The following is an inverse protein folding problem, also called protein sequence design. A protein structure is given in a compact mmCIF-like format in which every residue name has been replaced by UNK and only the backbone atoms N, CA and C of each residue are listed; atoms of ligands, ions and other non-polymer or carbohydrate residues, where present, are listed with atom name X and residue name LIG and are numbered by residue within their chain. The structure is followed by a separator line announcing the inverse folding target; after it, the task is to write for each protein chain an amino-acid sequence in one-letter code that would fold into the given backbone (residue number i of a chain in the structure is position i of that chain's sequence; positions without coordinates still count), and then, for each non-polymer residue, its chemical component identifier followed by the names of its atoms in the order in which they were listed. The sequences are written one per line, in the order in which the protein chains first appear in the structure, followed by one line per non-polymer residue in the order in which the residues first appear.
data_IF_154203726760
#
_entry.id   IF_154203726760
#
_cell.length_a   1.000
_cell.length_b   1.000
_cell.length_c   1.000
_cell.angle_alpha   90.00
_cell.angle_beta   90.00
_cell.angle_gamma   90.00
#
_symmetry.space_group_name_H-M   'P 1'
#
loop_
_entity.id
_entity.type
_entity.pdbx_description
1 polymer ?
#
# COMPACT_ATOMS: atom_id res chain seq x y z
N UNK A 1 -9.60 18.62 4.38
CA UNK A 1 -10.07 18.32 5.74
C UNK A 1 -10.31 16.91 5.65
N UNK A 2 -10.69 16.36 6.47
CA UNK A 2 -11.25 15.20 6.73
C UNK A 2 -12.04 14.65 5.59
N UNK A 3 -13.00 15.28 5.67
CA UNK A 3 -14.23 14.95 4.58
C UNK A 3 -13.63 14.92 2.93
N UNK A 4 -12.51 16.11 2.09
CA UNK A 4 -11.89 15.94 1.67
C UNK A 4 -10.95 14.49 1.22
N UNK A 5 -10.22 13.67 2.15
CA UNK A 5 -9.49 12.75 2.66
C UNK A 5 -10.56 11.28 2.43
N UNK A 6 -12.09 11.46 2.62
CA UNK A 6 -12.85 10.38 1.81
C UNK A 6 -13.36 10.89 0.64
N UNK A 7 -13.98 11.77 0.08
CA UNK A 7 -14.40 11.99 -0.89
C UNK A 7 -13.51 11.87 -2.27
N UNK A 8 -12.31 12.03 -1.93
CA UNK A 8 -11.07 12.00 -3.13
C UNK A 8 -11.17 10.80 -3.55
N UNK A 9 -10.90 9.88 -2.98
CA UNK A 9 -11.21 8.38 -3.14
C UNK A 9 -12.56 7.40 -4.19
N UNK A 10 -13.41 8.26 -3.76
CA UNK A 10 -14.74 7.97 -3.97
C UNK A 10 -15.33 8.52 -5.04
N UNK A 11 -14.35 9.63 -5.75
CA UNK A 11 -14.92 10.41 -6.47
C UNK A 11 -13.75 10.19 -7.69
N UNK A 12 -12.82 9.71 -7.51
CA UNK A 12 -11.93 8.98 -8.33
C UNK A 12 -12.35 7.37 -8.84
N UNK A 13 -12.63 6.76 -8.22
CA UNK A 13 -13.14 5.43 -8.08
C UNK A 13 -14.24 5.71 -9.10
N UNK A 14 -15.21 6.35 -8.90
CA UNK A 14 -16.17 6.39 -9.80
C UNK A 14 -15.97 6.56 -11.38
N UNK A 15 -15.04 7.87 -11.32
CA UNK A 15 -14.28 7.83 -12.74
C UNK A 15 -13.61 6.77 -13.35
N UNK A 16 -12.77 6.21 -12.45
CA UNK A 16 -12.37 4.93 -13.39
C UNK A 16 -12.83 3.56 -13.37
N UNK A 17 -14.03 3.60 -12.73
CA UNK A 17 -15.20 2.53 -12.73
C UNK A 17 -15.80 2.70 -13.89
N UNK A 18 -15.81 4.09 -14.64
CA UNK A 18 -16.80 4.49 -15.53
C UNK A 18 -16.15 4.13 -16.25
N UNK A 19 -14.76 4.47 -16.72
CA UNK A 19 -13.72 4.65 -17.76
C UNK A 19 -13.18 3.34 -17.92
N UNK A 20 -13.06 2.72 -16.56
CA UNK A 20 -12.41 0.79 -17.03
C UNK A 20 -13.72 -0.10 -17.32
N UNK A 21 -14.50 0.13 -16.96
CA UNK A 21 -16.00 -0.46 -16.58
C UNK A 21 -16.68 -0.16 -17.58
N UNK A 22 -17.31 0.88 -18.04
CA UNK A 22 -17.98 0.87 -19.06
C UNK A 22 -17.56 1.01 -20.37
N UNK A 23 -16.31 1.95 -20.73
CA UNK A 23 -16.01 2.46 -21.94
C UNK A 23 -14.91 0.83 -22.48
N UNK A 24 -14.59 0.51 -21.56
CA UNK A 24 -13.74 -0.71 -21.81
C UNK A 24 -14.39 -1.94 -21.83
N UNK A 25 -15.60 -2.20 -21.27
CA UNK A 25 -16.48 -3.44 -21.52
C UNK A 25 -15.93 -4.42 -19.94
N UNK A 26 -15.57 -4.03 -18.86
CA UNK A 26 -15.44 -4.90 -18.07
C UNK A 26 -16.70 -4.81 -17.12
N UNK A 27 -17.66 -5.72 -17.71
CA UNK A 27 -19.28 -6.18 -16.99
C UNK A 27 -19.26 -6.50 -15.77
N UNK A 28 -17.77 -6.55 -15.01
CA UNK A 28 -18.06 -7.32 -13.58
C UNK A 28 -18.76 -6.03 -12.86
N UNK A 29 -19.85 -6.88 -11.94
CA UNK A 29 -20.84 -6.30 -11.54
C UNK A 29 -20.32 -6.10 -10.29
N UNK A 30 -19.28 -5.71 -9.50
CA UNK A 30 -18.12 -5.77 -8.27
C UNK A 30 -17.37 -4.70 -8.95
N UNK A 31 -16.91 -4.32 -9.71
CA UNK A 31 -15.73 -3.82 -10.09
C UNK A 31 -15.21 -2.72 -9.82
N UNK A 32 -16.13 -1.70 -9.22
CA UNK A 32 -16.07 -0.73 -8.73
C UNK A 32 -15.46 -0.93 -7.40
N UNK A 33 -15.94 -1.46 -6.63
CA UNK A 33 -14.87 -1.85 -5.06
C UNK A 33 -13.94 -2.68 -5.66
N UNK A 34 -13.75 -3.21 -6.96
CA UNK A 34 -12.28 -4.43 -6.76
C UNK A 34 -11.75 -3.23 -7.28
N UNK A 35 -11.55 -1.98 -7.96
CA UNK A 35 -10.63 -0.98 -8.46
C UNK A 35 -10.82 -0.12 -6.37
N UNK A 36 -11.62 -0.22 -6.27
CA UNK A 36 -11.17 1.00 -4.78
C UNK A 36 -10.63 0.36 -3.65
N UNK A 37 -10.84 -1.02 -3.51
CA UNK A 37 -10.08 -1.57 -2.75
C UNK A 37 -8.38 -2.05 -3.11
N UNK A 38 -7.54 -1.91 -4.44
CA UNK A 38 -6.41 -2.00 -4.53
C UNK A 38 -5.95 -0.53 -4.86
N UNK A 39 -6.79 0.38 -4.82
CA UNK A 39 -6.53 2.33 -5.38
C UNK A 39 -6.22 2.70 -3.72
N UNK A 40 -7.02 1.95 -2.57
CA UNK A 40 -6.63 2.72 -1.50
C UNK A 40 -5.38 2.46 0.14
N UNK A 41 -5.12 0.53 -1.26
CA UNK A 41 -3.79 -0.03 -0.52
C UNK A 41 -2.66 0.46 -1.10
N UNK A 42 -2.59 0.40 -2.54
CA UNK A 42 -1.74 1.45 -3.18
C UNK A 42 -1.19 3.07 -3.31
N UNK A 43 -2.75 3.47 -2.69
CA UNK A 43 -2.52 5.05 -2.39
C UNK A 43 -1.91 5.70 -1.27
N UNK A 44 -1.68 4.32 0.21
CA UNK A 44 -1.86 4.48 1.74
C UNK A 44 -0.02 3.97 1.56
N UNK A 45 0.42 3.16 0.42
CA UNK A 45 1.99 2.70 0.26
C UNK A 45 2.56 3.83 -0.36
N UNK A 46 1.42 4.26 -1.31
CA UNK A 46 2.43 5.65 -2.09
C UNK A 46 2.64 6.88 -1.67
N UNK A 47 1.66 7.18 -0.73
CA UNK A 47 1.60 8.67 -0.33
C UNK A 47 2.75 8.17 1.21
N UNK A 48 2.40 7.30 1.70
CA UNK A 48 3.42 7.24 2.67
C UNK A 48 4.66 6.75 2.72
N UNK A 49 4.99 6.32 1.66
CA UNK A 49 6.21 6.28 1.22
C UNK A 49 7.46 7.48 0.83
N UNK A 50 6.34 8.61 0.21
CA UNK A 50 6.49 9.71 -0.02
C UNK A 50 6.62 10.52 0.58
N UNK A 51 5.76 10.80 1.55
CA UNK A 51 6.24 11.24 3.27
C UNK A 51 7.45 11.03 3.85
N UNK A 52 7.13 9.80 4.29
CA UNK A 52 8.56 8.96 5.39
C UNK A 52 9.49 9.27 4.44
N UNK A 53 9.69 9.51 3.36
CA UNK A 53 11.26 9.83 2.09
C UNK A 53 12.25 11.21 2.77
N UNK A 54 10.46 12.18 2.62
CA UNK A 54 10.77 13.48 2.89
C UNK A 54 10.95 14.12 4.51
N UNK A 55 10.66 13.37 5.36
CA UNK A 55 10.70 13.39 6.65
C UNK A 55 11.65 13.80 7.52
N UNK A 56 12.55 13.16 6.96
CA UNK A 56 14.31 14.10 7.87
C UNK A 56 14.28 15.51 7.40
N UNK A 57 14.42 15.51 6.04
CA UNK A 57 14.84 16.78 5.34
C UNK A 57 13.92 18.34 5.94
N UNK A 58 12.45 17.44 6.23
CA UNK A 58 11.12 18.56 6.33
C UNK A 58 11.71 18.66 7.63
N UNK A 59 12.33 18.03 8.49
CA UNK A 59 12.08 18.80 9.65
C UNK A 59 13.54 18.63 10.50
N UNK A 60 14.29 19.40 9.14
CA UNK A 60 16.17 19.44 9.57
C UNK A 60 16.12 20.52 10.73
N UNK A 61 15.66 21.37 10.70
CA UNK A 61 15.21 22.77 11.67
C UNK A 61 15.48 22.47 12.89
N UNK A 62 14.58 21.08 13.30
CA UNK A 62 14.08 20.99 14.59
C UNK A 62 15.25 19.77 14.84
N UNK A 63 15.68 19.05 14.11
CA UNK A 63 16.58 18.11 14.03
C UNK A 63 17.96 18.41 14.69
N UNK A 64 18.42 19.83 14.41
CA UNK A 64 19.30 20.49 14.34
C UNK A 64 19.69 21.22 15.72
N UNK A 65 18.04 21.77 16.46
CA UNK A 65 17.93 22.04 17.84
C UNK A 65 17.55 21.41 19.19
N UNK A 66 16.93 20.54 18.81
CA UNK A 66 16.72 19.41 20.15
C UNK A 66 16.91 17.74 19.38
N UNK A 67 17.75 17.42 20.69
CA UNK A 67 17.70 16.11 20.68
C UNK A 67 16.76 14.96 20.93
N UNK A 68 16.56 14.57 19.31
CA UNK A 68 14.70 13.85 19.15
C UNK A 68 15.53 12.63 18.55
N UNK A 69 15.37 11.14 19.31
CA UNK A 69 15.11 9.91 18.13
C UNK A 69 14.82 10.03 16.77
N UNK A 70 15.95 9.78 15.49
CA UNK A 70 15.86 10.36 14.45
C UNK A 70 14.18 9.68 13.43
N UNK A 71 14.83 8.24 13.86
CA UNK A 71 13.43 7.31 13.49
C UNK A 71 12.20 7.87 13.59
N UNK A 72 11.86 8.99 14.69
CA UNK A 72 10.64 8.88 14.73
C UNK A 72 10.26 10.00 14.18
N UNK A 73 10.67 10.46 13.08
CA UNK A 73 10.00 11.19 11.97
C UNK A 73 9.44 10.57 11.00
N UNK A 74 10.43 9.73 10.26
CA UNK A 74 9.62 9.03 9.97
C UNK A 74 8.61 7.97 9.94
N UNK A 75 8.76 7.55 11.13
CA UNK A 75 7.54 6.77 11.83
C UNK A 75 6.56 7.60 12.14
N UNK A 76 6.48 8.18 12.59
CA UNK A 76 4.90 9.43 12.77
C UNK A 76 4.61 9.46 11.71
N UNK A 77 5.30 10.34 10.36
CA UNK A 77 4.67 10.40 8.80
C UNK A 77 3.62 9.22 8.64
N UNK A 78 4.68 8.04 8.87
CA UNK A 78 4.56 6.44 8.38
C UNK A 78 2.72 6.19 8.99
N UNK A 79 2.69 6.55 10.98
CA UNK A 79 1.80 5.74 11.81
C UNK A 79 -0.18 6.94 10.66
N UNK A 80 0.69 8.52 10.96
CA UNK A 80 -0.52 9.08 10.51
C UNK A 80 -1.16 9.00 9.14
N UNK A 81 -0.66 8.90 7.85
CA UNK A 81 -0.79 8.24 6.45
C UNK A 81 -1.85 6.76 6.86
N UNK A 82 -1.18 5.75 7.82
CA UNK A 82 -1.86 4.96 7.92
C UNK A 82 -3.42 4.72 8.75
N UNK A 83 -3.02 6.08 9.62
CA UNK A 83 -4.44 6.33 10.34
C UNK A 83 -5.85 7.17 9.14
N UNK A 84 -5.11 7.66 8.72
CA UNK A 84 -6.18 8.37 7.16
C UNK A 84 -6.37 6.91 6.86
N UNK A 85 -5.59 6.05 5.87
CA UNK A 85 -6.04 5.03 5.20
C UNK A 85 -7.17 4.20 5.82
N UNK A 86 -6.78 3.76 7.30
CA UNK A 86 -8.04 3.14 7.92
C UNK A 86 -9.11 3.72 8.01
N UNK A 87 -9.37 4.92 8.05
CA UNK A 87 -10.82 5.92 8.06
C UNK A 87 -11.08 5.81 6.65
N UNK A 88 -10.31 5.72 5.43
CA UNK A 88 -10.35 5.73 3.81
C UNK A 88 -11.40 4.00 4.01
N UNK A 89 -11.03 3.39 4.41
CA UNK A 89 -11.48 1.92 4.23
C UNK A 89 -13.33 2.10 4.84
N UNK A 90 -13.60 3.09 5.43
CA UNK A 90 -14.93 3.15 5.74
C UNK A 90 -15.56 3.09 4.50
N UNK A 91 -15.25 4.14 3.54
CA UNK A 91 -15.81 4.18 1.67
C UNK A 91 -15.76 2.55 1.51
N UNK A 92 -14.62 2.18 1.30
CA UNK A 92 -14.87 0.67 0.84
C UNK A 92 -16.15 -0.24 1.47
N UNK A 93 -15.95 0.28 2.96
CA UNK A 93 -17.05 -1.01 3.52
C UNK A 93 -18.34 -0.21 3.01
N UNK A 94 -18.88 1.05 3.08
CA UNK A 94 -20.15 1.68 2.56
C UNK A 94 -20.35 1.02 0.94
N UNK A 95 -19.47 1.02 0.16
CA UNK A 95 -19.22 0.88 -1.16
C UNK A 95 -19.55 -0.94 -1.50
N UNK A 96 -18.99 -1.58 -0.67
CA UNK A 96 -19.24 -3.08 -0.34
C UNK A 96 -20.40 -3.16 0.14
N UNK A 97 -21.44 -2.43 0.66
CA UNK A 97 -22.88 -3.08 1.46
C UNK A 97 -23.61 -2.50 0.45
N UNK A 98 -23.65 -1.37 -0.82
CA UNK A 98 -24.10 -0.91 -1.51
C UNK A 98 -23.99 -1.61 -2.43
N UNK A 99 -23.14 -2.05 -2.63
CA UNK A 99 -22.86 -3.24 -4.10
C UNK A 99 -23.25 -5.06 -4.05
N UNK A 100 -23.85 -4.84 -2.71
CA UNK A 100 -24.47 -6.08 -1.60
C UNK A 100 -23.33 -7.17 -2.26
N UNK A 101 -22.12 -6.74 -1.79
CA UNK A 101 -21.12 -7.51 -2.04
C UNK A 101 -21.10 -8.80 -1.16
N UNK A 102 -21.22 -10.26 -0.87
CA UNK A 102 -20.95 -11.47 -0.66
C UNK A 102 -19.97 -11.18 0.79
N UNK A 103 -20.57 -10.35 1.60
CA UNK A 103 -19.63 -10.58 2.62
C UNK A 103 -20.04 -11.78 4.13
N UNK A 104 -18.62 -12.48 3.73
CA UNK A 104 -18.40 -13.66 4.74
C UNK A 104 -18.22 -13.26 6.57
N UNK A 105 -17.59 -13.93 7.41
CA UNK A 105 -17.19 -14.04 8.69
C UNK A 105 -15.78 -13.59 8.09
N UNK A 106 -15.38 -14.28 7.41
CA UNK A 106 -13.59 -13.71 7.08
C UNK A 106 -13.61 -12.48 7.03
N UNK A 107 -14.39 -11.17 6.96
CA UNK A 107 -14.06 -10.01 7.13
C UNK A 107 -12.95 -9.94 7.99
N UNK A 108 -12.78 -10.28 9.33
CA UNK A 108 -12.07 -10.26 9.98
C UNK A 108 -10.39 -10.59 9.76
N UNK A 109 -10.35 -11.63 9.09
CA UNK A 109 -9.13 -11.82 8.58
C UNK A 109 -8.77 -10.56 7.76
N UNK A 110 -9.20 -9.74 7.07
CA UNK A 110 -8.24 -8.47 6.85
C UNK A 110 -7.63 -7.65 7.41
N UNK A 111 -7.75 -7.93 8.77
CA UNK A 111 -6.80 -7.26 9.44
C UNK A 111 -5.07 -7.79 9.76
N UNK A 112 -5.32 -9.15 9.05
CA UNK A 112 -3.64 -9.54 8.45
C UNK A 112 -2.86 -9.26 6.87
N UNK A 113 -3.40 -8.94 6.53
CA UNK A 113 -2.64 -8.09 5.27
C UNK A 113 -2.66 -6.81 5.96
N UNK A 114 -3.39 -5.80 6.43
CA UNK A 114 -3.06 -4.72 6.53
C UNK A 114 -2.29 -4.84 7.34
N UNK A 115 -2.21 -5.27 8.60
CA UNK A 115 -1.02 -5.49 9.52
C UNK A 115 0.44 -5.47 8.51
N UNK A 116 0.07 -7.00 7.60
CA UNK A 116 1.34 -6.71 7.05
C UNK A 116 1.93 -5.50 5.85
N UNK A 117 0.85 -5.17 5.39
CA UNK A 117 0.87 -3.56 5.04
C UNK A 117 1.68 -2.92 5.39
N UNK A 118 1.20 -2.29 7.17
CA UNK A 118 1.82 -1.62 7.53
C UNK A 118 3.13 -1.85 7.44
N UNK A 119 3.78 -2.93 8.04
CA UNK A 119 5.16 -3.30 8.18
C UNK A 119 5.73 -3.25 6.97
N UNK A 120 5.26 -3.45 5.57
CA UNK A 120 6.11 -3.15 4.60
C UNK A 120 6.10 -1.53 4.15
N UNK A 121 4.85 -0.46 4.93
CA UNK A 121 5.34 0.65 4.37
C UNK A 121 6.23 1.66 5.70
N UNK A 122 6.67 0.58 6.86
CA UNK A 122 7.19 0.82 7.80
C UNK A 122 8.63 0.50 6.99
N UNK A 123 9.18 -0.45 6.42
CA UNK A 123 10.41 -0.86 6.16
C UNK A 123 10.64 -0.42 5.13
N UNK A 124 9.79 0.17 3.85
CA UNK A 124 9.95 1.25 2.43
C UNK A 124 10.18 2.43 3.46
N UNK A 125 9.29 2.91 3.91
CA UNK A 125 9.69 4.15 4.36
C UNK A 125 11.17 4.56 5.48
N UNK A 126 11.52 3.27 6.22
CA UNK A 126 12.59 4.00 6.74
C UNK A 126 13.97 3.61 5.83
N UNK A 127 13.91 2.53 4.54
CA UNK A 127 15.26 2.70 3.64
C UNK A 127 14.89 3.89 3.11
N UNK A 128 13.95 4.91 2.90
CA UNK A 128 13.70 5.92 1.86
C UNK A 128 14.28 6.72 2.53
N UNK A 129 13.70 6.85 3.49
CA UNK A 129 13.76 8.40 4.35
C UNK A 129 15.50 8.51 4.56
N UNK A 130 15.83 7.21 4.90
CA UNK A 130 17.88 6.92 4.70
C UNK A 130 18.55 7.18 3.54
N UNK A 131 18.11 6.87 2.59
CA UNK A 131 19.06 6.98 1.03
C UNK A 131 18.65 8.37 0.47
N UNK A 132 17.15 9.17 1.01
CA UNK A 132 16.74 10.71 0.46
C UNK A 132 18.08 11.58 1.23
N UNK A 133 18.67 11.31 2.37
CA UNK A 133 19.22 12.09 2.71
C UNK A 133 20.08 12.47 2.31
N UNK A 134 20.61 11.05 1.91
CA UNK A 134 22.18 11.22 0.62
C UNK A 134 22.16 11.56 -1.11
N UNK A 135 21.07 11.03 -0.69
CA UNK A 135 20.62 11.22 -2.60
C UNK A 135 19.50 12.03 -2.74
N UNK A 136 19.39 13.00 -3.05
CA UNK A 136 18.51 13.90 -3.11
C UNK A 136 17.22 13.34 -4.43
N UNK A 137 17.92 13.30 -5.28
CA UNK A 137 17.36 12.91 -7.04
C UNK A 137 16.65 11.20 -6.41
N UNK A 138 16.80 10.77 -5.58
CA UNK A 138 15.97 9.29 -5.48
C UNK A 138 14.25 10.05 -5.48
N UNK A 139 13.67 11.28 -5.09
CA UNK A 139 12.33 11.59 -4.93
C UNK A 139 12.04 11.62 -6.24
N UNK A 140 12.46 12.13 -7.38
CA UNK A 140 11.78 11.97 -8.64
C UNK A 140 12.34 10.53 -9.38
N UNK A 141 12.95 9.56 -9.13
CA UNK A 141 13.35 8.08 -8.87
C UNK A 141 11.80 7.59 -8.51
N UNK A 142 11.75 7.67 -7.50
CA UNK A 142 10.48 7.23 -7.14
C UNK A 142 9.19 7.48 -6.98
N UNK A 143 8.74 8.31 -7.45
CA UNK A 143 8.06 8.89 -8.33
C UNK A 143 7.33 7.94 -9.61
N UNK A 144 8.49 7.52 -10.24
CA UNK A 144 8.64 7.17 -11.43
C UNK A 144 8.20 5.17 -11.10
N UNK A 145 8.96 4.76 -9.85
CA UNK A 145 8.77 3.12 -9.62
C UNK A 145 7.27 2.97 -8.53
N UNK A 146 6.93 4.46 -7.84
CA UNK A 146 5.76 3.96 -7.43
C UNK A 146 4.19 3.97 -8.42
N UNK A 147 5.03 4.45 -9.34
CA UNK A 147 3.62 4.67 -11.17
C UNK A 147 3.89 3.11 -11.72
N UNK A 148 5.27 2.61 -11.78
CA UNK A 148 5.67 1.38 -12.48
C UNK A 148 4.57 0.20 -11.20
N UNK A 149 4.74 0.37 -9.81
CA UNK A 149 4.52 -0.67 -8.73
C UNK A 149 2.59 -0.45 -8.92
N UNK A 150 2.47 0.81 -9.70
CA UNK A 150 0.99 1.25 -9.89
C UNK A 150 0.47 0.59 -11.03
N UNK A 151 1.04 0.01 -12.20
CA UNK A 151 0.36 -1.13 -13.11
C UNK A 151 0.94 -1.90 -12.67
N UNK A 152 1.74 -2.38 -11.75
CA UNK A 152 2.00 -4.12 -11.58
C UNK A 152 1.64 -4.41 -10.28
N UNK A 153 0.90 -4.11 -10.17
CA UNK A 153 -0.16 -4.07 -8.68
C UNK A 153 -1.77 -4.67 -9.17
N UNK A 154 -1.88 -4.83 -10.37
CA UNK A 154 -3.13 -5.39 -11.09
C UNK A 154 -4.81 -4.62 -10.66
N UNK A 155 -4.76 -3.28 -10.04
CA UNK A 155 -5.39 -1.97 -9.66
C UNK A 155 -6.86 -2.41 -10.92
N UNK A 156 -6.32 -2.21 -12.11
CA UNK A 156 -7.78 -1.25 -13.15
C UNK A 156 -8.07 -3.03 -14.11
N UNK A 157 -7.14 -4.06 -14.05
CA UNK A 157 -7.29 -5.10 -15.18
C UNK A 157 -7.54 -6.16 -14.11
N UNK A 158 -8.50 -7.51 -14.34
CA UNK A 158 -8.52 -8.29 -14.13
C UNK A 158 -7.43 -9.24 -14.33
N UNK A 159 -6.39 -9.92 -13.63
CA UNK A 159 -5.05 -11.57 -13.69
C UNK A 159 -5.39 -12.47 -14.49
N UNK A 160 -6.88 -12.64 -14.24
CA UNK A 160 -7.31 -13.79 -15.42
C UNK A 160 -7.31 -13.65 -16.86
N UNK A 161 -7.38 -12.38 -17.35
CA UNK A 161 -7.42 -11.99 -18.76
C UNK A 161 -5.23 -12.03 -19.51
N UNK A 162 -4.45 -12.31 -18.43
CA UNK A 162 -3.21 -11.91 -18.64
C UNK A 162 -2.47 -13.01 -18.26
N UNK A 163 -2.73 -14.06 -18.14
CA UNK A 163 -1.77 -15.03 -17.97
C UNK A 163 -0.26 -15.10 -17.87
N UNK A 164 -0.14 -15.21 -18.97
CA UNK A 164 1.59 -14.53 -19.55
C UNK A 164 2.32 -13.79 -18.18
N UNK A 165 1.74 -12.93 -18.17
CA UNK A 165 2.08 -11.82 -16.72
C UNK A 165 2.01 -12.29 -15.32
N UNK A 166 1.22 -13.01 -14.66
CA UNK A 166 0.71 -13.42 -13.83
C UNK A 166 1.89 -13.84 -12.60
N UNK A 167 3.08 -14.76 -13.39
CA UNK A 167 4.11 -14.74 -12.20
C UNK A 167 4.72 -13.89 -12.24
N UNK A 168 4.90 -12.50 -12.59
CA UNK A 168 5.74 -11.76 -12.91
C UNK A 168 4.82 -10.75 -11.67
N UNK A 169 3.78 -10.51 -11.95
CA UNK A 169 2.68 -10.14 -10.38
C UNK A 169 2.80 -10.44 -9.22
N UNK A 170 2.79 -11.81 -9.03
CA UNK A 170 3.32 -12.61 -7.68
C UNK A 170 4.14 -12.16 -7.51
N UNK A 171 5.24 -12.13 -7.84
CA UNK A 171 6.52 -11.06 -7.60
C UNK A 171 6.76 -9.57 -6.32
N UNK A 172 5.47 -9.13 -6.98
CA UNK A 172 4.70 -7.63 -6.08
C UNK A 172 4.65 -7.60 -4.92
N UNK A 173 5.08 -7.77 -3.75
CA UNK A 173 4.51 -7.78 -2.22
C UNK A 173 3.05 -7.07 -2.16
N UNK A 174 3.33 -5.93 -3.00
CA UNK A 174 1.69 -5.42 -2.96
C UNK A 174 0.72 -5.81 -3.39
N UNK A 175 0.84 -6.41 -4.65
CA UNK A 175 -0.04 -7.18 -5.36
C UNK A 175 -0.57 -8.30 -5.02
N UNK A 176 0.45 -8.99 -4.22
CA UNK A 176 -0.03 -10.10 -3.00
C UNK A 176 -1.39 -9.65 -1.86
N UNK A 177 -0.64 -8.38 -1.29
CA UNK A 177 -1.57 -7.54 -0.33
C UNK A 177 -2.94 -7.15 -0.57
N UNK A 178 -3.17 -6.53 -1.61
CA UNK A 178 -3.95 -6.42 -2.56
C UNK A 178 -5.04 -7.67 -2.61
N UNK A 179 -4.17 -8.57 -3.63
CA UNK A 179 -4.46 -9.85 -3.43
C UNK A 179 -5.94 -10.96 -2.68
N UNK A 180 -5.05 -10.70 -1.45
CA UNK A 180 -5.55 -11.42 -0.35
C UNK A 180 -6.78 -10.36 0.39
N UNK A 181 -6.72 -8.87 0.32
CA UNK A 181 -7.99 -7.83 0.82
C UNK A 181 -9.30 -8.09 0.21
N UNK A 182 -8.74 -8.28 -1.58
CA UNK A 182 -9.82 -9.05 -2.36
C UNK A 182 -10.53 -9.94 -2.24
N UNK A 183 -9.84 -10.82 -1.83
CA UNK A 183 -10.24 -12.38 -1.49
C UNK A 183 -11.26 -12.08 -0.34
N UNK A 184 -11.02 -11.76 0.81
CA UNK A 184 -11.58 -11.60 1.83
C UNK A 184 -13.17 -10.79 2.06
N UNK A 185 -12.60 -9.75 1.11
CA UNK A 185 -13.74 -8.34 1.08
C UNK A 185 -14.69 -8.69 -0.34
N UNK A 186 -13.90 -9.34 -1.29
CA UNK A 186 -14.91 -9.38 -2.42
C UNK A 186 -15.73 -11.12 -2.58
N UNK A 187 -14.75 -11.79 -2.27
CA UNK A 187 -15.00 -13.40 -2.84
C UNK A 187 -15.74 -14.27 -1.32
N UNK A 188 -15.71 -13.39 -0.14
CA UNK A 188 -15.69 -14.01 0.91
C UNK A 188 -14.90 -15.24 1.26
N UNK A 189 -14.36 -15.16 0.94
CA UNK A 189 -12.85 -16.47 0.81
C UNK A 189 -12.25 -16.62 2.17
N UNK A 190 -11.87 -17.26 3.02
CA UNK A 190 -10.59 -17.36 3.70
C UNK A 190 -9.42 -17.85 3.08
N UNK A 191 -8.28 -16.23 4.08
CA UNK A 191 -6.88 -16.45 3.46
C UNK A 191 -5.93 -17.91 3.77
N UNK A 192 -6.96 -18.72 4.36
CA UNK A 192 -6.14 -20.08 4.40
C UNK A 192 -6.47 -21.33 3.98
N UNK A 193 -7.73 -21.32 3.27
CA UNK A 193 -8.39 -22.12 2.26
C UNK A 193 -8.17 -21.79 0.91
N UNK A 194 -8.89 -20.27 0.73
CA UNK A 194 -8.99 -19.92 -0.36
C UNK A 194 -7.97 -19.76 -1.59
N UNK A 195 -8.33 -20.28 -3.05
CA UNK A 195 -7.15 -20.20 -3.87
C UNK A 195 -7.06 -19.02 -4.79
N UNK A 196 -6.71 -18.24 -4.38
CA UNK A 196 -6.81 -16.97 -5.92
C UNK A 196 -5.90 -17.26 -7.20
N UNK A 197 -6.02 -17.06 -7.92
CA UNK A 197 -5.28 -16.98 -9.12
C UNK A 197 -4.06 -18.19 -9.57
N UNK A 198 -4.41 -19.02 -8.90
CA UNK A 198 -3.72 -20.25 -8.97
C UNK A 198 -2.93 -20.54 -8.21
N UNK A 199 -2.53 -19.91 -7.12
CA UNK A 199 -1.71 -19.31 -5.99
C UNK A 199 -2.20 -19.63 -4.58
N UNK A 200 -2.30 -20.09 -3.37
CA UNK A 200 -2.52 -20.55 -2.25
C UNK A 200 -3.00 -18.99 -1.83
N UNK A 201 -4.19 -18.52 -1.32
CA UNK A 201 -3.78 -16.96 -0.43
C UNK A 201 -3.01 -17.08 0.72
N UNK A 202 -2.80 -17.92 1.13
CA UNK A 202 -2.01 -18.45 2.39
C UNK A 202 -0.34 -18.17 2.27
N UNK A 203 0.03 -18.53 0.71
CA UNK A 203 1.10 -18.61 0.26
C UNK A 203 1.51 -17.01 -0.24
N UNK A 204 0.38 -16.81 -0.93
CA UNK A 204 0.86 -15.06 -1.64
C UNK A 204 1.42 -14.18 0.53
N UNK A 205 0.24 -14.55 1.33
CA UNK A 205 0.62 -14.18 2.57
C UNK A 205 1.77 -14.33 3.25
N UNK A 206 2.29 -15.28 3.33
CA UNK A 206 3.64 -15.73 3.69
C UNK A 206 4.69 -15.32 2.86
N UNK A 207 4.52 -15.10 1.62
CA UNK A 207 5.52 -14.29 0.85
C UNK A 207 5.85 -13.08 1.04
N UNK A 208 4.51 -12.16 1.33
CA UNK A 208 4.56 -10.90 1.37
C UNK A 208 4.69 -10.36 2.76
N UNK A 209 4.25 -11.57 3.80
CA UNK A 209 4.97 -11.23 5.26
C UNK A 209 6.84 -11.39 5.79
N UNK A 210 7.16 -12.31 4.02
CA UNK A 210 8.59 -12.53 4.81
C UNK A 210 9.52 -11.28 4.58
N UNK A 211 9.29 -11.15 2.65
CA UNK A 211 9.46 -9.34 2.13
C UNK A 211 9.80 -8.76 3.19
N UNK A 212 8.13 -8.18 3.51
CA UNK A 212 7.73 -7.39 4.67
C UNK A 212 9.30 -7.42 6.14
N UNK A 213 9.36 -8.47 6.49
CA UNK A 213 10.57 -8.43 7.50
C UNK A 213 11.96 -9.02 7.34
N UNK A 214 12.04 -8.47 5.92
CA UNK A 214 13.25 -8.83 5.49
C UNK A 214 13.63 -6.81 5.40
N UNK A 215 12.91 -6.54 4.34
CA UNK A 215 12.90 -5.50 4.42
C UNK A 215 12.74 -4.72 5.57
N UNK A 216 12.08 -4.87 6.70
CA UNK A 216 12.45 -4.11 7.62
C UNK A 216 14.02 -3.90 8.54
N UNK A 217 14.07 -5.00 8.60
CA UNK A 217 15.54 -5.49 9.51
C UNK A 217 16.66 -4.69 8.21
N UNK A 218 16.53 -4.89 7.26
CA UNK A 218 17.25 -3.66 6.32
C UNK A 218 17.28 -2.76 6.43
N UNK A 219 16.15 -1.99 6.50
CA UNK A 219 15.41 -0.81 7.01
C UNK A 219 15.97 -0.12 8.01
N UNK A 220 15.98 -0.78 9.38
CA UNK A 220 16.27 -0.68 10.79
C UNK A 220 17.71 -0.50 10.50
N UNK A 221 18.29 -1.68 10.09
CA UNK A 221 20.16 -1.98 10.22
C UNK A 221 20.69 -0.70 9.75
N UNK A 222 20.43 -0.44 7.93
CA UNK A 222 20.91 0.52 7.52
C UNK A 222 20.28 2.22 8.13
N UNK A 223 19.11 2.49 8.46
CA UNK A 223 18.69 3.39 9.44
C UNK A 223 19.54 3.71 10.56
N UNK A 224 19.86 2.78 11.41
CA UNK A 224 20.87 3.20 12.60
C UNK A 224 22.27 3.08 12.42
N UNK A 225 22.79 2.79 11.00
CA UNK A 225 23.93 2.66 10.48
C UNK A 225 24.68 4.23 10.25
N UNK A 226 23.13 4.78 9.66
CA UNK A 226 23.82 6.27 9.17
C UNK A 226 22.86 7.28 9.80
N UNK A 227 22.03 6.76 10.78
CA UNK A 227 21.63 8.07 11.54
C UNK A 227 22.64 9.22 12.00
N UNK A 228 23.64 8.90 12.44
CA UNK A 228 24.62 9.82 13.12
C UNK A 228 25.48 10.82 11.51
N UNK A 229 25.60 9.99 10.85
CA UNK A 229 25.56 11.57 9.32
C UNK A 229 24.47 11.55 8.89
N UNK A 230 23.39 11.86 9.59
CA UNK A 230 22.36 12.50 8.77
C UNK A 230 22.42 14.46 9.04
N UNK A 231 22.82 14.41 10.20
CA UNK A 231 23.77 16.01 10.45
C UNK A 231 24.55 16.76 9.70
N UNK A 232 25.74 16.07 8.96
CA UNK A 232 26.94 16.79 8.11
C UNK A 232 25.59 17.01 6.96
N UNK A 233 24.71 15.94 5.98
CA UNK A 233 24.16 15.99 4.87
C UNK A 233 23.14 16.75 4.89
N UNK A 234 22.57 17.17 5.95
CA UNK A 234 20.83 17.58 6.10
C UNK A 234 21.11 19.63 6.63
#
# INVERSE_FOLDING_TARGET
GLVWTLLEPLLTTMVLAFVFGELLGNSHPYYPVYILCGRLIYSCFSSTSKVAMRSIRANQAMIKKVYVPKYLYPLSTIIYNFILFLLSLIILAILAIFYRVPMSWHIIEVFIPLGILFIFCVAVGLILSTVCVFFRDLEYLWEVIVMLIMYCSAIFYYVDKVEKVKTVLQFNPLYCIISNVRCVVMEGGSLFTSISYGLSNLTMMLYSLGFSLVALVIGIVMFKKNQDKFILHI
#
